data_IF_762172023705
#
_entry.id   IF_762172023705
#
_cell.length_a   1.000
_cell.length_b   1.000
_cell.length_c   1.000
_cell.angle_alpha   90.00
_cell.angle_beta   90.00
_cell.angle_gamma   90.00
#
_symmetry.space_group_name_H-M   'P 1'
#
loop_
_entity.id
_entity.type
_entity.pdbx_description
1 polymer ?
#
# COMPACT_ATOMS: atom_id res chain seq x y z
N UNK A 1 -6.66 -19.56 27.91
CA UNK A 1 -5.72 -20.49 26.91
C UNK A 1 -4.62 -19.40 26.55
N UNK A 2 -3.43 -19.57 26.78
CA UNK A 2 -2.41 -19.50 26.20
C UNK A 2 -1.94 -19.77 24.92
N UNK A 3 -1.52 -18.83 23.97
CA UNK A 3 -1.57 -19.02 22.52
C UNK A 3 -0.18 -19.99 22.28
N UNK A 4 -0.72 -20.76 21.64
CA UNK A 4 0.97 -21.71 21.51
C UNK A 4 1.75 -20.72 20.39
N UNK A 5 3.03 -20.26 20.99
CA UNK A 5 4.00 -20.00 20.22
C UNK A 5 4.39 -20.29 18.96
N UNK A 6 3.87 -19.85 17.87
CA UNK A 6 4.36 -20.08 16.29
C UNK A 6 5.67 -19.66 15.60
N UNK A 7 6.77 -20.89 16.00
CA UNK A 7 7.86 -20.01 15.48
C UNK A 7 8.27 -20.37 14.20
N UNK A 8 7.61 -21.05 13.83
CA UNK A 8 7.43 -20.08 11.53
C UNK A 8 7.60 -19.03 11.35
N UNK A 9 8.70 -18.43 10.75
CA UNK A 9 8.53 -17.21 10.11
C UNK A 9 8.55 -17.52 8.16
N UNK A 10 7.84 -16.50 8.15
CA UNK A 10 8.32 -15.78 6.50
C UNK A 10 8.40 -14.67 6.28
N UNK A 11 9.13 -14.86 5.15
CA UNK A 11 9.40 -12.67 4.93
C UNK A 11 8.75 -12.31 4.17
N UNK A 12 8.78 -11.35 3.92
CA UNK A 12 7.74 -10.13 3.19
C UNK A 12 8.67 -8.96 2.72
N UNK A 13 9.30 -9.30 1.53
CA UNK A 13 10.00 -8.48 0.82
C UNK A 13 9.03 -7.20 0.33
N UNK A 14 9.55 -6.15 0.73
CA UNK A 14 8.64 -4.47 0.29
C UNK A 14 9.56 -4.30 -1.03
N UNK A 15 9.74 -4.55 -2.16
CA UNK A 15 10.52 -4.17 -3.05
C UNK A 15 10.88 -2.65 -3.86
N UNK A 16 9.07 -1.57 -3.58
CA UNK A 16 9.17 -0.79 -3.51
C UNK A 16 8.35 -0.07 -2.32
N UNK A 17 8.12 1.56 -2.10
CA UNK A 17 6.97 1.74 -1.00
C UNK A 17 6.85 3.22 -1.50
N UNK A 18 5.76 4.36 -0.93
CA UNK A 18 5.36 5.54 -1.10
C UNK A 18 6.17 6.67 -1.18
N UNK A 19 7.07 6.63 -0.44
CA UNK A 19 8.53 7.64 -0.54
C UNK A 19 8.76 7.97 -1.19
N UNK A 20 9.10 9.42 -2.02
CA UNK A 20 9.93 10.21 -2.64
C UNK A 20 11.97 9.78 -2.82
N UNK A 21 12.32 8.35 -3.05
CA UNK A 21 13.62 7.80 -2.49
C UNK A 21 13.92 7.66 -4.09
N UNK A 22 13.50 7.66 -5.15
CA UNK A 22 13.76 7.16 -6.70
C UNK A 22 14.93 8.48 -6.67
N UNK A 23 15.48 9.07 -6.01
CA UNK A 23 16.83 10.30 -5.97
C UNK A 23 17.83 9.94 -5.11
N UNK A 24 17.47 8.49 -4.51
CA UNK A 24 18.22 8.26 -3.08
C UNK A 24 19.35 7.05 -3.37
N UNK A 25 18.66 6.48 -4.56
CA UNK A 25 19.64 5.18 -4.98
C UNK A 25 19.57 5.01 -6.44
N UNK A 26 20.45 4.27 -7.09
CA UNK A 26 19.74 3.92 -8.37
C UNK A 26 19.24 2.31 -8.79
N UNK A 27 19.46 2.03 -7.62
CA UNK A 27 19.11 0.37 -7.16
C UNK A 27 17.34 0.26 -7.02
N UNK A 28 17.13 1.91 -6.86
CA UNK A 28 15.45 1.80 -6.64
C UNK A 28 14.64 1.54 -8.05
N UNK A 29 13.89 0.50 -8.27
CA UNK A 29 12.93 -0.17 -9.18
C UNK A 29 12.22 1.10 -9.50
N UNK A 30 11.66 1.54 -11.00
CA UNK A 30 11.15 2.64 -11.21
C UNK A 30 9.56 1.98 -12.38
N UNK A 31 10.70 1.55 -13.30
CA UNK A 31 9.47 1.16 -13.88
C UNK A 31 8.80 -0.51 -13.79
N UNK A 32 7.75 -1.06 -14.08
CA UNK A 32 7.08 -1.87 -14.15
C UNK A 32 7.96 -3.42 -13.74
N UNK A 33 8.57 -3.01 -15.38
CA UNK A 33 10.03 -4.76 -15.27
C UNK A 33 10.82 -4.56 -14.47
N UNK A 34 11.37 -3.54 -13.95
CA UNK A 34 12.47 -3.26 -12.43
C UNK A 34 11.61 -3.77 -11.14
N UNK A 35 10.42 -3.30 -10.82
CA UNK A 35 9.43 -3.59 -10.05
C UNK A 35 9.47 -5.03 -10.15
N UNK A 36 8.76 -5.81 -10.99
CA UNK A 36 8.54 -7.60 -11.44
C UNK A 36 9.99 -7.95 -10.80
N UNK A 37 10.47 -7.83 -11.94
CA UNK A 37 11.98 -8.54 -11.85
C UNK A 37 12.80 -8.52 -10.23
N UNK A 38 12.85 -7.38 -9.50
CA UNK A 38 13.46 -6.89 -7.82
C UNK A 38 12.22 -7.95 -7.19
N UNK A 39 10.68 -8.15 -7.60
CA UNK A 39 10.09 -9.11 -6.75
C UNK A 39 10.40 -10.69 -7.15
N UNK A 40 10.87 -11.17 -8.24
CA UNK A 40 10.95 -12.52 -8.76
C UNK A 40 12.53 -12.46 -7.68
N UNK A 41 13.08 -11.85 -7.64
CA UNK A 41 14.49 -11.92 -7.64
C UNK A 41 14.64 -12.21 -5.69
N UNK A 42 13.90 -11.35 -5.33
CA UNK A 42 13.33 -11.51 -4.19
C UNK A 42 12.65 -12.60 -3.87
N UNK A 43 11.80 -13.50 -4.25
CA UNK A 43 10.96 -14.59 -4.29
C UNK A 43 11.92 -15.89 -4.42
N UNK A 44 13.11 -15.71 -5.43
CA UNK A 44 13.89 -16.58 -5.33
C UNK A 44 14.89 -17.15 -4.56
N UNK A 45 15.40 -15.30 -4.26
CA UNK A 45 16.37 -15.65 -2.63
C UNK A 45 15.30 -15.96 -1.25
N UNK A 46 14.21 -16.35 -1.67
CA UNK A 46 13.51 -17.08 0.02
C UNK A 46 12.35 -16.29 0.18
N UNK A 47 11.86 -15.45 -0.17
CA UNK A 47 11.01 -14.09 0.38
C UNK A 47 9.42 -15.19 -0.44
N UNK A 48 8.38 -15.28 0.71
CA UNK A 48 7.59 -16.02 0.67
C UNK A 48 6.30 -15.02 0.33
N UNK A 49 6.46 -13.44 0.49
CA UNK A 49 5.17 -12.58 -0.23
C UNK A 49 6.12 -11.38 -0.28
N UNK A 50 5.96 -10.86 -1.84
CA UNK A 50 6.35 -9.35 -2.29
C UNK A 50 5.54 -8.49 -2.46
N UNK A 51 5.65 -7.18 -1.53
CA UNK A 51 5.13 -6.23 -1.28
C UNK A 51 5.36 -5.23 -2.71
N UNK A 52 4.63 -4.49 -3.80
CA UNK A 52 4.51 -3.65 -4.73
C UNK A 52 3.75 -2.53 -4.42
N UNK A 53 4.88 -1.47 -4.53
CA UNK A 53 3.84 0.00 -4.73
C UNK A 53 4.53 0.43 -6.66
N UNK A 54 3.82 1.14 -7.31
CA UNK A 54 4.78 1.33 -8.68
C UNK A 54 4.08 2.64 -8.77
N UNK A 55 5.44 2.97 -9.94
CA UNK A 55 5.98 4.34 -9.89
C UNK A 55 5.40 4.57 -11.27
N UNK A 56 5.94 5.91 -11.63
CA UNK A 56 5.47 6.83 -12.90
C UNK A 56 7.22 6.42 -13.70
N UNK A 57 6.80 5.58 -14.58
CA UNK A 57 8.25 4.95 -15.41
C UNK A 57 9.32 5.77 -15.27
N UNK A 58 8.96 7.20 -15.88
CA UNK A 58 9.26 8.46 -16.16
C UNK A 58 10.07 9.38 -15.36
N UNK A 59 9.56 9.57 -14.15
CA UNK A 59 9.99 10.50 -13.19
C UNK A 59 10.28 9.64 -12.05
N UNK A 60 9.74 8.28 -11.76
CA UNK A 60 9.99 7.62 -10.54
C UNK A 60 9.20 7.92 -8.80
N UNK A 61 8.46 8.85 -9.84
CA UNK A 61 7.05 9.40 -8.54
C UNK A 61 6.73 7.94 -8.15
N UNK A 62 5.37 7.54 -6.90
CA UNK A 62 5.15 7.12 -6.70
C UNK A 62 3.61 7.61 -7.18
N UNK A 63 3.27 6.05 -7.88
CA UNK A 63 2.00 6.00 -8.98
C UNK A 63 0.90 5.69 -8.36
N UNK A 64 -0.64 5.71 -8.95
CA UNK A 64 -1.99 5.01 -8.32
C UNK A 64 -2.02 4.31 -9.49
N UNK A 65 -1.37 4.50 -11.01
CA UNK A 65 -2.17 4.08 -12.24
C UNK A 65 -2.50 2.56 -12.41
N UNK A 66 -3.34 2.16 -13.20
CA UNK A 66 -4.02 0.63 -12.78
C UNK A 66 -3.33 0.19 -13.60
N UNK A 67 -2.58 1.03 -15.10
CA UNK A 67 -2.41 0.16 -15.85
C UNK A 67 -0.59 -0.73 -15.54
N UNK A 68 0.08 0.36 -14.64
CA UNK A 68 1.38 -0.13 -14.38
C UNK A 68 1.45 -1.25 -13.46
N UNK A 69 0.39 -1.15 -12.05
CA UNK A 69 -0.38 -2.39 -11.35
C UNK A 69 -0.48 -3.21 -12.43
N UNK A 70 -0.95 -3.64 -13.55
CA UNK A 70 -1.57 -4.60 -14.12
C UNK A 70 -0.40 -5.41 -14.96
N UNK A 71 0.41 -4.47 -14.82
CA UNK A 71 2.05 -4.88 -16.05
C UNK A 71 2.86 -5.39 -14.73
N UNK A 72 3.09 -5.10 -13.78
CA UNK A 72 3.80 -5.71 -12.66
C UNK A 72 3.50 -6.82 -12.19
N UNK A 73 1.61 -7.03 -11.92
CA UNK A 73 1.24 -8.32 -11.65
C UNK A 73 1.23 -9.00 -12.38
N UNK A 74 1.04 -8.70 -13.96
CA UNK A 74 1.30 -9.93 -15.08
C UNK A 74 2.83 -10.81 -15.23
N UNK A 75 3.75 -9.80 -14.88
CA UNK A 75 5.05 -9.67 -15.01
C UNK A 75 5.25 -10.54 -14.25
N UNK A 76 5.27 -10.79 -12.94
CA UNK A 76 5.16 -11.38 -11.80
C UNK A 76 4.80 -12.92 -12.12
N UNK A 77 3.27 -13.04 -12.42
CA UNK A 77 2.58 -14.33 -12.65
C UNK A 77 3.24 -14.95 -14.18
N UNK A 78 3.27 -14.17 -15.05
CA UNK A 78 4.50 -14.89 -16.21
C UNK A 78 5.83 -15.48 -15.70
N UNK A 79 6.35 -15.32 -14.87
CA UNK A 79 7.39 -15.69 -14.22
C UNK A 79 7.66 -16.93 -13.79
N UNK A 80 6.48 -17.79 -13.59
CA UNK A 80 5.80 -18.74 -13.04
C UNK A 80 6.54 -18.93 -11.48
N UNK A 81 7.21 -17.91 -11.24
CA UNK A 81 7.61 -17.94 -9.73
C UNK A 81 6.42 -18.15 -8.23
N UNK A 82 6.62 -19.01 -7.57
CA UNK A 82 5.58 -19.20 -6.69
C UNK A 82 5.68 -18.13 -5.28
N UNK A 83 5.29 -17.47 -5.45
CA UNK A 83 5.13 -16.29 -4.61
C UNK A 83 3.99 -15.61 -4.36
N UNK A 84 3.72 -15.26 -2.77
CA UNK A 84 2.23 -14.19 -2.83
C UNK A 84 2.61 -13.08 -3.48
N UNK A 85 1.68 -12.44 -3.94
CA UNK A 85 1.64 -11.05 -4.35
C UNK A 85 0.99 -10.01 -3.04
N UNK A 86 1.22 -9.34 -2.76
CA UNK A 86 0.81 -8.29 -1.86
C UNK A 86 0.79 -6.54 -2.63
N UNK A 87 -0.31 -6.43 -3.07
CA UNK A 87 -0.40 -4.80 -3.50
C UNK A 87 -1.34 -3.53 -2.51
N UNK A 88 -0.11 -2.45 -2.53
CA UNK A 88 -0.85 -1.26 -1.79
C UNK A 88 -1.87 -0.85 -1.79
N UNK A 89 -2.98 -0.37 -0.56
CA UNK A 89 -3.76 0.48 -1.04
C UNK A 89 -3.72 2.23 -0.23
N UNK A 90 -2.36 2.27 0.10
CA UNK A 90 -2.35 3.49 1.03
C UNK A 90 -1.89 4.92 0.02
N UNK A 91 -1.78 4.62 -1.05
CA UNK A 91 -1.77 5.73 -1.87
C UNK A 91 -3.15 6.11 -2.76
N UNK A 92 -3.20 7.98 -2.57
CA UNK A 92 -4.16 8.43 -2.77
C UNK A 92 -5.36 9.14 -1.10
N UNK A 93 -3.99 9.05 0.22
CA UNK A 93 -4.74 9.64 1.14
C UNK A 93 -3.80 10.72 1.33
N UNK A 94 -3.10 11.73 0.98
CA UNK A 94 -2.17 12.46 1.80
C UNK A 94 -2.97 13.70 1.36
N UNK A 95 -2.87 14.60 2.45
CA UNK A 95 -3.26 15.94 2.74
C UNK A 95 -2.27 16.57 2.69
N UNK A 96 -2.07 17.49 1.99
CA UNK A 96 -0.87 18.49 2.49
C UNK A 96 -1.80 19.84 2.81
N UNK A 97 -1.27 20.78 4.02
CA UNK A 97 -1.67 21.93 4.79
C UNK A 97 -0.90 22.75 4.06
N UNK A 98 -1.13 23.52 4.33
CA UNK A 98 -0.31 24.66 3.91
C UNK A 98 0.93 25.39 5.27
N UNK A 99 1.77 26.05 4.81
CA UNK A 99 2.74 25.80 5.40
C UNK A 99 2.77 26.90 6.79
N UNK A 100 1.35 27.83 6.82
CA UNK A 100 1.23 28.74 7.78
C UNK A 100 0.50 28.14 8.37
N UNK A 101 0.61 27.91 10.11
CA UNK A 101 0.58 27.07 11.35
C UNK A 101 -0.88 27.77 11.66
N UNK A 102 -1.48 29.01 11.12
CA UNK A 102 -2.80 29.74 11.49
C UNK A 102 -3.52 30.10 10.26
N UNK A 103 -3.15 29.59 8.95
CA UNK A 103 -3.88 29.43 8.41
C UNK A 103 -3.36 28.32 7.55
N UNK A 104 -3.85 27.30 7.65
CA UNK A 104 -3.52 25.98 7.36
C UNK A 104 -4.27 25.37 5.60
N UNK A 105 -4.95 26.39 5.41
CA UNK A 105 -5.99 26.05 4.13
C UNK A 105 -5.91 27.52 3.17
N UNK A 106 -5.44 27.58 1.93
CA UNK A 106 -6.35 26.07 0.98
C UNK A 106 -5.44 24.95 1.53
N UNK A 107 -5.52 23.58 1.15
CA UNK A 107 -4.34 22.54 1.04
C UNK A 107 -3.46 23.03 -0.61
N UNK A 108 -2.14 22.09 -0.20
CA UNK A 108 -1.10 22.65 -1.27
C UNK A 108 -1.68 21.82 -2.37
N UNK A 109 -1.14 21.94 -3.58
CA UNK A 109 -2.08 21.31 -4.59
C UNK A 109 -0.37 21.05 -5.55
N UNK A 110 -0.01 20.58 -6.18
CA UNK A 110 -0.50 19.44 -6.73
C UNK A 110 -0.07 18.17 -5.61
N UNK A 111 0.09 18.67 -4.50
CA UNK A 111 1.25 17.42 -3.74
C UNK A 111 -0.15 16.92 -2.94
N UNK A 112 -1.22 17.35 -2.54
CA UNK A 112 -2.48 16.49 -2.06
C UNK A 112 -3.00 15.92 -2.91
N UNK A 113 -2.81 14.40 -2.87
CA UNK A 113 -3.66 13.16 -3.43
C UNK A 113 -4.63 12.76 -3.49
N UNK A 114 -5.56 13.25 -2.33
CA UNK A 114 -6.23 12.38 -1.18
C UNK A 114 -7.48 12.48 -2.57
N UNK A 115 -8.43 11.04 -2.35
CA UNK A 115 -9.30 10.45 -3.64
C UNK A 115 -10.23 9.66 -2.66
N UNK A 116 -11.41 9.23 -3.61
CA UNK A 116 -12.05 8.50 -2.72
C UNK A 116 -11.64 7.06 -2.45
N UNK A 117 -12.42 5.98 -1.79
CA UNK A 117 -11.96 4.78 -1.24
C UNK A 117 -11.95 3.90 -2.82
N UNK A 118 -12.74 4.13 -3.57
CA UNK A 118 -13.13 2.88 -4.76
C UNK A 118 -12.11 3.51 -5.80
N UNK A 119 -11.55 4.59 -5.74
CA UNK A 119 -10.16 4.81 -6.74
C UNK A 119 -9.06 4.41 -6.10
N UNK A 120 -9.16 4.52 -4.71
CA UNK A 120 -7.58 3.54 -4.22
C UNK A 120 -7.54 2.35 -4.00
N UNK A 121 -8.49 1.66 -4.40
CA UNK A 121 -8.08 0.34 -4.78
C UNK A 121 -8.42 -0.26 -5.97
N UNK A 122 -8.93 0.60 -7.09
CA UNK A 122 -9.37 -0.08 -7.96
C UNK A 122 -8.32 -0.78 -9.09
N UNK A 123 -7.12 -0.90 -8.91
CA UNK A 123 -6.55 -1.67 -9.37
C UNK A 123 -6.59 -3.15 -9.16
N UNK A 124 -7.01 -3.58 -7.73
CA UNK A 124 -7.35 -4.47 -7.09
C UNK A 124 -8.34 -5.37 -7.84
N UNK A 125 -9.18 -4.61 -8.45
CA UNK A 125 -10.28 -5.57 -9.19
C UNK A 125 -9.34 -6.12 -10.30
N UNK A 126 -8.58 -5.64 -10.70
CA UNK A 126 -8.43 -6.35 -12.29
C UNK A 126 -7.35 -7.69 -11.87
N UNK A 127 -6.21 -6.49 -11.19
CA UNK A 127 -4.56 -7.52 -10.52
C UNK A 127 -5.04 -8.22 -9.70
N UNK A 128 -6.02 -8.78 -8.38
CA UNK A 128 -6.64 -9.44 -7.99
C UNK A 128 -5.37 -10.58 -7.09
N UNK A 129 -4.46 -9.40 -6.52
CA UNK A 129 -3.43 -10.28 -5.89
C UNK A 129 -4.18 -10.91 -4.42
N UNK A 130 -3.25 -11.71 -3.77
CA UNK A 130 -3.72 -12.66 -2.94
C UNK A 130 -3.96 -11.63 -1.64
N UNK A 131 -2.90 -10.75 -1.36
CA UNK A 131 -3.33 -9.78 -0.40
C UNK A 131 -2.88 -8.39 -0.83
N UNK A 132 -3.64 -7.21 -0.07
CA UNK A 132 -3.17 -6.00 -0.46
C UNK A 132 -3.28 -5.25 1.37
N UNK A 133 -2.15 -4.22 1.06
CA UNK A 133 -2.06 -3.26 2.82
C UNK A 133 -3.31 -2.81 2.86
N UNK A 134 -3.72 -2.63 4.70
CA UNK A 134 -4.99 -1.96 4.57
C UNK A 134 -4.61 -0.78 5.99
N UNK A 135 -3.83 0.54 5.59
CA UNK A 135 -3.63 1.11 6.71
C UNK A 135 -4.57 1.78 7.79
N UNK A 136 -4.46 1.26 8.82
CA UNK A 136 -5.37 1.61 9.62
C UNK A 136 -5.87 2.85 10.52
N UNK A 137 -5.67 3.48 9.74
CA UNK A 137 -5.96 4.79 10.69
C UNK A 137 -5.05 6.04 10.23
N UNK A 138 -5.35 7.29 10.62
CA UNK A 138 -4.55 8.79 9.38
C UNK A 138 -3.29 8.86 10.74
N UNK A 139 -2.71 8.86 10.20
CA UNK A 139 -1.14 9.10 10.82
C UNK A 139 -0.35 10.67 10.10
N UNK A 140 0.26 11.22 11.23
CA UNK A 140 1.46 12.66 10.42
C UNK A 140 2.70 11.75 10.39
N UNK A 141 3.35 12.35 9.42
CA UNK A 141 4.70 12.19 8.91
C UNK A 141 5.73 13.30 9.45
N UNK A 142 6.69 13.02 10.02
CA UNK A 142 7.90 13.90 10.32
C UNK A 142 8.67 14.45 9.46
N UNK A 143 7.90 14.34 8.13
CA UNK A 143 8.33 15.43 7.27
C UNK A 143 7.45 16.04 6.46
N UNK A 144 7.42 17.66 6.52
CA UNK A 144 6.14 18.46 5.71
C UNK A 144 5.54 18.53 6.52
N UNK A 145 4.33 19.18 6.15
CA UNK A 145 2.74 19.31 6.51
C UNK A 145 2.14 18.23 5.88
N UNK A 146 1.79 17.12 5.71
CA UNK A 146 0.79 16.32 5.71
C UNK A 146 0.79 15.24 6.39
N UNK A 147 -0.38 15.04 6.14
CA UNK A 147 -1.59 13.85 6.82
C UNK A 147 -1.71 13.04 5.74
N UNK A 148 -1.70 11.63 5.87
CA UNK A 148 -1.97 10.14 5.52
C UNK A 148 -3.56 10.42 6.45
N UNK A 149 -4.34 10.09 5.28
CA UNK A 149 -6.18 10.47 6.05
C UNK A 149 -6.47 8.83 5.73
N UNK A 150 -6.85 8.38 6.66
CA UNK A 150 -7.43 6.94 6.10
C UNK A 150 -8.74 7.52 7.62
N UNK A 151 -10.10 8.18 7.28
CA UNK A 151 -11.25 7.67 8.03
C UNK A 151 -12.13 6.78 8.48
N UNK A 152 -12.54 6.24 9.70
CA UNK A 152 -13.70 5.04 9.80
C UNK A 152 -14.15 4.92 8.61
N UNK A 153 -14.68 5.63 7.85
CA UNK A 153 -16.19 5.26 7.22
C UNK A 153 -15.33 5.29 5.69
N UNK A 154 -13.54 5.79 5.36
CA UNK A 154 -13.21 5.06 4.48
C UNK A 154 -13.03 3.45 4.39
N UNK A 155 -12.27 3.55 5.63
CA UNK A 155 -11.97 2.02 5.86
C UNK A 155 -12.73 1.17 5.87
N UNK A 156 -13.90 1.56 6.51
CA UNK A 156 -15.08 0.70 5.99
C UNK A 156 -15.44 0.02 4.68
N UNK A 157 -15.32 1.09 3.69
CA UNK A 157 -15.57 1.26 2.68
C UNK A 157 -14.49 0.37 1.82
N UNK A 158 -13.42 0.79 2.25
CA UNK A 158 -12.10 -0.24 1.25
C UNK A 158 -11.86 -1.78 1.93
N UNK A 159 -12.54 -1.95 3.36
CA UNK A 159 -12.28 -3.43 4.06
C UNK A 159 -13.33 -3.87 3.32
N UNK A 160 -14.60 -3.31 2.89
CA UNK A 160 -15.46 -4.40 3.01
C UNK A 160 -15.40 -4.46 0.87
N UNK A 161 -14.96 -3.65 0.52
CA UNK A 161 -14.95 -3.94 -1.18
C UNK A 161 -13.44 -5.06 -1.40
N UNK A 162 -12.70 -4.82 -0.57
CA UNK A 162 -11.41 -5.53 -0.55
C UNK A 162 -12.14 -7.34 -0.28
N UNK A 163 -12.59 -7.46 1.17
CA UNK A 163 -13.17 -8.87 1.38
C UNK A 163 -13.99 -9.28 0.23
N UNK A 164 -14.90 -8.64 -0.38
CA UNK A 164 -15.62 -8.88 -1.32
C UNK A 164 -14.88 -9.44 -2.84
N UNK A 165 -13.92 -9.18 -2.99
CA UNK A 165 -12.92 -9.51 -3.71
C UNK A 165 -12.13 -10.61 -3.86
N UNK A 166 -11.97 -11.11 -2.43
CA UNK A 166 -11.76 -12.21 -2.26
C UNK A 166 -10.78 -12.29 -1.95
N UNK A 167 -9.87 -11.16 -1.66
CA UNK A 167 -8.35 -10.46 -0.74
C UNK A 167 -8.35 -10.50 0.48
N UNK A 168 -7.26 -10.85 1.03
CA UNK A 168 -6.66 -10.97 2.18
C UNK A 168 -6.08 -9.29 2.55
N UNK A 169 -6.85 -8.50 3.19
CA UNK A 169 -6.35 -7.38 4.01
C UNK A 169 -5.06 -7.60 4.56
N UNK A 170 -3.76 -7.11 4.51
CA UNK A 170 -2.83 -6.95 5.46
C UNK A 170 -3.02 -5.73 6.39
N UNK A 171 -3.06 -6.01 7.80
CA UNK A 171 -3.57 -4.68 8.41
C UNK A 171 -2.41 -3.98 9.00
N UNK A 172 -2.22 -2.61 8.86
CA UNK A 172 -1.01 -1.99 9.19
C UNK A 172 -1.81 -1.22 10.19
N UNK A 173 -0.78 -1.04 11.39
CA UNK A 173 -1.09 -0.52 12.52
C UNK A 173 0.40 0.31 13.03
N UNK A 174 0.20 1.63 12.97
CA UNK A 174 1.19 2.86 13.82
C UNK A 174 1.16 3.15 14.68
N UNK A 175 -0.05 3.31 15.40
CA UNK A 175 -0.35 3.33 16.97
C UNK A 175 -1.23 2.81 17.42
N UNK A 176 -2.01 3.21 18.74
CA UNK A 176 -2.75 2.53 19.60
C UNK A 176 -4.55 3.04 18.83
N UNK A 177 -4.51 4.15 18.28
CA UNK A 177 -5.58 4.04 17.65
C UNK A 177 -5.84 3.63 16.35
N UNK A 178 -4.81 3.28 15.53
CA UNK A 178 -5.09 2.30 14.35
C UNK A 178 -5.68 0.98 14.78
N UNK A 179 -4.70 0.47 16.16
CA UNK A 179 -5.47 -1.17 16.46
C UNK A 179 -6.92 -1.39 17.06
N UNK A 180 -7.20 -0.01 17.59
CA UNK A 180 -8.53 0.24 18.00
C UNK A 180 -9.28 0.06 16.74
N UNK A 181 -8.91 0.67 15.50
CA UNK A 181 -9.85 0.59 14.41
C UNK A 181 -9.83 -0.42 13.87
N UNK A 182 -9.02 -1.29 13.40
CA UNK A 182 -8.72 -2.66 12.68
C UNK A 182 -9.66 -3.81 13.79
N UNK A 183 -9.65 -3.64 15.07
CA UNK A 183 -10.61 -4.37 15.78
C UNK A 183 -11.81 -4.20 15.16
N UNK A 184 -12.23 -3.00 15.12
CA UNK A 184 -13.76 -2.21 14.80
C UNK A 184 -13.90 -2.92 13.65
N UNK A 185 -13.07 -2.86 12.79
CA UNK A 185 -13.19 -3.57 11.37
C UNK A 185 -13.22 -5.20 11.49
N UNK A 186 -12.94 -5.49 12.35
CA UNK A 186 -12.77 -7.02 12.49
C UNK A 186 -14.13 -7.62 13.89
N UNK A 187 -14.64 -6.81 14.52
CA UNK A 187 -15.65 -6.82 14.79
C UNK A 187 -16.92 -6.46 13.86
N UNK A 188 -17.21 -5.86 12.92
CA UNK A 188 -18.16 -5.32 12.02
C UNK A 188 -17.85 -6.36 10.90
N UNK A 189 -17.13 -7.94 10.93
CA UNK A 189 -17.18 -9.00 9.85
C UNK A 189 -15.99 -8.04 9.27
N UNK A 190 -15.72 -7.51 8.61
CA UNK A 190 -15.19 -6.54 7.26
C UNK A 190 -14.12 -7.00 6.90
N UNK A 191 -13.24 -7.70 8.09
CA UNK A 191 -12.14 -8.51 8.34
C UNK A 191 -12.34 -9.60 8.68
#
# INVERSE_FOLDING_TARGET
MALAINKNVFITCAVTGSGSSQDKSREVPRSPKEIADSAIEAAKAGAAIVHCHVRDPDTGIPSRRVDLYEEVTKRIRDSETDVVLNLTTGMGGDIYLGLDAENPLPLKEPETDMIGASERIKHLVTCKPEICTLDCGTMNFAEDNYVMTNTPGMLMAMASKITNLGIIPEIEVFDTGHLWLAKKLVNAGLI
#
